data_IF_324853726478
#
_entry.id   IF_324853726478
#
_cell.length_a   1.000
_cell.length_b   1.000
_cell.length_c   1.000
_cell.angle_alpha   90.00
_cell.angle_beta   90.00
_cell.angle_gamma   90.00
#
_symmetry.space_group_name_H-M   'P 1'
#
loop_
_entity.id
_entity.type
_entity.pdbx_description
1 polymer ?
#
# COMPACT_ATOMS: atom_id res chain seq x y z
N UNK A 1 26.61 45.95 33.90
CA UNK A 1 27.76 44.81 34.32
C UNK A 1 28.35 43.98 32.47
N UNK A 2 29.22 44.08 32.73
CA UNK A 2 29.93 43.38 31.38
C UNK A 2 30.04 42.32 32.04
N UNK A 3 30.04 41.26 30.66
CA UNK A 3 30.38 40.13 30.99
C UNK A 3 31.12 39.65 29.67
N UNK A 4 32.62 39.85 29.41
CA UNK A 4 33.37 38.79 27.69
C UNK A 4 32.87 37.58 27.73
N UNK A 5 33.11 36.86 26.86
CA UNK A 5 33.12 35.40 26.68
C UNK A 5 34.58 35.80 25.27
N UNK A 6 35.91 35.36 25.47
CA UNK A 6 37.50 35.12 24.65
C UNK A 6 36.59 34.25 23.86
N UNK A 7 37.62 34.65 22.45
CA UNK A 7 37.69 33.74 21.29
C UNK A 7 38.22 32.53 21.70
N UNK A 8 38.05 31.07 20.65
CA UNK A 8 38.78 30.81 19.84
C UNK A 8 38.64 30.12 18.39
N UNK A 9 39.24 30.90 16.98
CA UNK A 9 39.39 30.18 16.42
C UNK A 9 39.89 28.95 16.00
N UNK A 10 39.81 27.71 15.01
CA UNK A 10 40.26 28.05 13.69
C UNK A 10 39.90 26.36 12.80
N UNK A 11 40.23 26.35 11.81
CA UNK A 11 40.64 25.57 10.53
C UNK A 11 39.56 24.64 10.41
N UNK A 12 39.29 24.60 9.54
CA UNK A 12 39.05 23.44 8.03
C UNK A 12 39.70 23.90 6.56
N UNK A 13 40.68 23.75 6.21
CA UNK A 13 41.34 24.42 4.90
C UNK A 13 40.53 23.30 4.04
N UNK A 14 40.18 23.99 2.79
CA UNK A 14 40.11 23.09 1.78
C UNK A 14 41.14 22.96 0.76
N UNK A 15 41.76 21.72 0.50
CA UNK A 15 41.96 21.83 -1.07
C UNK A 15 43.14 20.70 -1.66
N UNK A 16 43.17 19.71 -2.94
CA UNK A 16 43.64 19.59 -3.87
C UNK A 16 44.18 17.95 -3.87
N UNK A 17 44.83 16.67 -4.00
CA UNK A 17 43.90 16.16 -5.69
C UNK A 17 45.15 15.50 -5.68
N UNK A 18 44.66 14.21 -7.31
CA UNK A 18 45.19 13.34 -7.66
C UNK A 18 45.77 12.12 -6.67
N UNK A 19 45.65 10.58 -6.87
CA UNK A 19 45.23 9.76 -8.38
C UNK A 19 46.81 9.56 -8.43
N UNK A 20 47.36 8.37 -8.07
CA UNK A 20 47.85 7.46 -9.70
C UNK A 20 48.53 6.47 -9.47
N UNK A 21 48.16 5.00 -9.34
CA UNK A 21 48.94 4.11 -9.94
C UNK A 21 49.59 2.88 -9.24
N UNK A 22 49.48 2.29 -9.79
CA UNK A 22 50.52 0.39 -9.54
C UNK A 22 49.51 -0.85 -8.70
N UNK A 23 49.57 -1.46 -10.10
CA UNK A 23 49.95 -2.62 -11.01
C UNK A 23 50.42 -3.68 -10.62
N UNK A 24 49.50 -4.75 -11.14
CA UNK A 24 49.84 -6.07 -11.26
C UNK A 24 49.05 -6.89 -10.25
N UNK A 25 48.74 -8.21 -10.79
CA UNK A 25 48.39 -8.86 -11.44
C UNK A 25 48.10 -10.57 -11.27
N UNK A 26 47.66 -11.19 -12.27
CA UNK A 26 47.78 -12.85 -12.30
C UNK A 26 46.21 -13.26 -12.03
N UNK A 27 45.03 -14.08 -12.28
CA UNK A 27 45.37 -14.82 -13.54
C UNK A 27 45.04 -16.14 -13.00
N UNK A 28 43.63 -16.15 -13.05
CA UNK A 28 42.90 -17.54 -13.67
C UNK A 28 41.89 -17.35 -14.52
N UNK A 29 41.74 -18.41 -15.13
CA UNK A 29 41.08 -18.09 -16.27
C UNK A 29 39.61 -19.96 -15.77
N UNK A 30 38.67 -19.18 -16.37
CA UNK A 30 37.82 -20.06 -17.15
C UNK A 30 36.82 -19.56 -17.62
N UNK A 31 36.78 -20.35 -19.25
CA UNK A 31 35.73 -20.41 -20.55
C UNK A 31 35.02 -20.81 -20.03
N UNK A 32 34.14 -19.69 -20.40
CA UNK A 32 32.32 -20.22 -20.15
C UNK A 32 31.61 -19.39 -21.77
N UNK A 33 31.81 -19.62 -22.54
CA UNK A 33 30.75 -18.83 -23.71
C UNK A 33 29.13 -18.91 -23.61
N UNK A 34 28.83 -18.02 -23.36
CA UNK A 34 27.72 -18.22 -23.28
C UNK A 34 26.72 -17.05 -24.12
N UNK A 35 26.59 -17.66 -25.57
CA UNK A 35 25.76 -17.43 -26.46
C UNK A 35 24.72 -17.50 -25.93
N UNK A 36 23.41 -16.64 -26.29
CA UNK A 36 22.26 -17.02 -25.71
C UNK A 36 21.65 -18.76 -26.59
N UNK A 37 21.09 -19.28 -26.16
CA UNK A 37 20.57 -21.08 -27.03
C UNK A 37 19.59 -20.17 -27.77
N UNK A 38 19.43 -20.79 -28.92
CA UNK A 38 18.47 -20.36 -29.88
C UNK A 38 16.67 -20.76 -29.83
N UNK A 39 16.13 -19.89 -30.38
CA UNK A 39 14.81 -19.63 -30.32
C UNK A 39 14.23 -21.18 -30.77
N UNK A 40 13.51 -22.07 -30.15
CA UNK A 40 12.65 -22.73 -30.63
C UNK A 40 11.01 -22.33 -31.04
N UNK A 41 10.68 -23.21 -32.05
CA UNK A 41 9.46 -22.78 -32.27
C UNK A 41 8.26 -22.82 -31.76
N UNK A 42 7.39 -22.21 -31.55
CA UNK A 42 6.27 -21.98 -30.41
C UNK A 42 5.27 -23.52 -30.85
N UNK A 43 5.26 -24.23 -30.39
CA UNK A 43 3.92 -25.61 -30.46
C UNK A 43 2.89 -24.94 -30.12
N UNK A 44 1.58 -24.73 -31.00
CA UNK A 44 0.37 -24.87 -30.19
C UNK A 44 0.09 -25.43 -29.16
N UNK A 45 -0.94 -24.76 -28.40
CA UNK A 45 -1.72 -25.34 -27.26
C UNK A 45 -2.57 -26.33 -27.49
N UNK A 46 -2.63 -27.49 -26.88
CA UNK A 46 -3.53 -28.26 -26.62
C UNK A 46 -4.83 -27.62 -26.30
N UNK A 47 -6.52 -28.56 -26.99
CA UNK A 47 -7.60 -27.92 -26.89
C UNK A 47 -8.15 -27.75 -25.96
N UNK A 48 -8.78 -27.46 -24.89
CA UNK A 48 -9.63 -27.29 -23.91
C UNK A 48 -10.47 -28.85 -23.44
N UNK A 49 -10.23 -29.36 -22.26
CA UNK A 49 -10.93 -30.11 -21.97
C UNK A 49 -12.59 -29.93 -22.02
N UNK A 50 -13.32 -30.58 -23.37
CA UNK A 50 -14.48 -30.35 -23.04
C UNK A 50 -15.18 -30.87 -22.32
N UNK A 51 -16.38 -30.33 -21.22
CA UNK A 51 -17.16 -30.90 -20.35
C UNK A 51 -18.28 -31.63 -20.64
N UNK A 52 -18.22 -33.10 -20.12
CA UNK A 52 -19.05 -34.20 -20.46
C UNK A 52 -20.64 -34.00 -20.23
N UNK A 53 -20.98 -34.01 -21.70
CA UNK A 53 -22.54 -34.11 -21.68
C UNK A 53 -23.43 -34.83 -21.35
N UNK A 54 -24.57 -34.08 -21.29
CA UNK A 54 -25.50 -34.66 -19.85
C UNK A 54 -26.08 -36.04 -20.20
N UNK A 55 -26.88 -36.51 -19.59
CA UNK A 55 -26.81 -38.12 -19.43
C UNK A 55 -28.69 -38.09 -19.88
N UNK A 56 -29.08 -39.07 -20.43
CA UNK A 56 -30.01 -39.29 -21.74
C UNK A 56 -31.47 -39.48 -20.55
N UNK A 57 -32.53 -38.54 -20.46
CA UNK A 57 -33.71 -38.34 -20.33
C UNK A 57 -34.42 -40.38 -20.76
N UNK A 58 -34.49 -40.82 -19.45
CA UNK A 58 -35.23 -41.83 -19.32
C UNK A 58 -37.02 -41.50 -19.36
N UNK A 59 -38.03 -41.56 -19.87
CA UNK A 59 -39.16 -41.75 -20.12
C UNK A 59 -39.91 -42.78 -18.84
N UNK A 60 -40.91 -42.44 -17.38
CA UNK A 60 -41.24 -43.46 -17.19
C UNK A 60 -42.31 -43.85 -18.08
N UNK A 61 -42.78 -45.30 -17.29
CA UNK A 61 -44.10 -46.10 -18.49
C UNK A 61 -45.32 -45.35 -17.56
N UNK A 62 -46.34 -46.15 -17.86
CA UNK A 62 -47.79 -45.49 -18.03
C UNK A 62 -48.88 -46.08 -16.76
N UNK A 63 -49.69 -45.21 -15.82
CA UNK A 63 -50.57 -45.50 -14.76
C UNK A 63 -51.85 -46.01 -15.75
N UNK A 64 -52.15 -46.93 -15.11
CA UNK A 64 -53.89 -48.01 -15.20
C UNK A 64 -53.95 -48.44 -13.70
N UNK A 65 -55.62 -48.01 -13.47
CA UNK A 65 -56.50 -48.63 -12.95
C UNK A 65 -56.68 -49.92 -12.82
N UNK A 66 -57.49 -50.58 -11.47
CA UNK A 66 -58.40 -50.76 -10.22
C UNK A 66 -58.49 -51.47 -9.62
N UNK A 67 -59.50 -51.97 -8.70
CA UNK A 67 -60.56 -51.35 -8.43
C UNK A 67 -61.37 -51.41 -6.79
N UNK A 68 -61.97 -50.73 -6.40
CA UNK A 68 -62.19 -50.04 -5.10
C UNK A 68 -62.62 -51.70 -4.46
N UNK A 69 -62.64 -51.97 -2.59
CA UNK A 69 -63.48 -52.55 -2.05
C UNK A 69 -63.61 -52.20 -0.81
N UNK A 70 -64.37 -51.15 -0.06
CA UNK A 70 -65.15 -52.04 0.80
C UNK A 70 -64.53 -51.69 2.60
N UNK A 71 -64.79 -51.08 3.75
CA UNK A 71 -65.12 -50.86 4.39
C UNK A 71 -64.12 -51.59 5.68
N UNK A 72 -63.71 -50.60 6.78
CA UNK A 72 -64.18 -50.77 8.12
C UNK A 72 -63.40 -49.86 8.98
N UNK A 73 -63.81 -49.09 9.49
CA UNK A 73 -63.58 -47.84 10.71
C UNK A 73 -62.69 -49.13 11.61
N UNK A 74 -61.67 -48.68 12.15
CA UNK A 74 -61.04 -48.87 13.64
C UNK A 74 -61.19 -47.32 14.15
N UNK A 75 -60.88 -47.39 15.88
CA UNK A 75 -61.43 -46.67 16.65
C UNK A 75 -60.11 -45.62 16.58
N UNK A 76 -60.69 -44.20 17.36
CA UNK A 76 -59.02 -43.60 16.91
C UNK A 76 -58.30 -43.82 18.77
N UNK A 77 -56.99 -43.76 18.35
CA UNK A 77 -56.08 -43.54 19.27
C UNK A 77 -55.74 -42.45 20.05
N UNK A 78 -55.05 -43.01 21.87
CA UNK A 78 -55.79 -41.72 22.90
C UNK A 78 -54.74 -40.28 22.20
N UNK A 79 -55.20 -39.35 22.75
CA UNK A 79 -54.05 -37.92 22.46
C UNK A 79 -52.71 -38.27 23.23
N UNK A 80 -51.61 -37.92 22.20
CA UNK A 80 -50.06 -37.96 22.43
C UNK A 80 -49.77 -36.57 23.84
N UNK A 81 -49.33 -37.10 24.71
CA UNK A 81 -48.80 -35.60 26.11
C UNK A 81 -48.50 -34.56 25.03
N UNK A 82 -48.46 -33.18 25.96
CA UNK A 82 -47.99 -32.02 24.83
C UNK A 82 -46.34 -32.00 25.20
N UNK A 83 -45.96 -30.94 23.78
CA UNK A 83 -44.74 -30.87 23.79
C UNK A 83 -43.99 -29.91 25.08
N UNK A 84 -43.02 -29.95 25.06
CA UNK A 84 -42.68 -28.47 26.15
C UNK A 84 -42.49 -27.39 25.35
N UNK A 85 -42.59 -26.21 26.04
CA UNK A 85 -42.53 -24.84 25.29
C UNK A 85 -41.33 -25.01 24.34
N UNK A 86 -41.66 -24.02 23.45
CA UNK A 86 -40.49 -23.93 22.53
C UNK A 86 -39.83 -22.86 23.14
N UNK A 87 -38.77 -23.03 23.13
CA UNK A 87 -37.45 -21.74 23.61
C UNK A 87 -37.11 -20.98 22.24
N UNK A 88 -38.24 -19.61 22.71
CA UNK A 88 -37.90 -18.55 21.77
C UNK A 88 -36.99 -17.62 22.28
N UNK A 89 -35.42 -18.18 21.89
CA UNK A 89 -33.97 -17.07 22.14
C UNK A 89 -33.27 -17.74 21.61
N UNK A 90 -32.37 -17.43 20.51
CA UNK A 90 -31.71 -17.59 19.79
C UNK A 90 -31.69 -17.27 18.21
N UNK A 91 -31.77 -15.57 18.29
CA UNK A 91 -31.68 -15.28 16.79
C UNK A 91 -30.25 -15.58 16.69
N UNK A 92 -29.77 -16.18 15.98
CA UNK A 92 -28.89 -16.00 15.23
C UNK A 92 -28.38 -14.90 14.60
N UNK A 93 -28.10 -13.75 15.36
CA UNK A 93 -28.10 -12.26 13.70
C UNK A 93 -27.13 -13.14 13.13
N UNK A 94 -27.08 -12.49 11.53
CA UNK A 94 -26.98 -13.37 10.66
C UNK A 94 -25.10 -12.81 10.84
N UNK A 95 -23.84 -13.77 10.48
CA UNK A 95 -22.53 -13.60 10.62
C UNK A 95 -22.43 -11.98 9.66
N UNK A 96 -22.25 -11.03 10.95
CA UNK A 96 -21.44 -9.23 10.60
C UNK A 96 -20.94 -9.51 9.45
N UNK A 97 -21.41 -9.43 7.63
CA UNK A 97 -20.50 -9.26 6.73
C UNK A 97 -19.25 -8.86 7.25
N UNK A 98 -17.87 -9.38 7.17
CA UNK A 98 -16.99 -8.88 7.82
C UNK A 98 -16.27 -7.80 6.66
N UNK A 99 -15.95 -6.48 7.06
CA UNK A 99 -15.98 -5.54 6.10
C UNK A 99 -14.37 -6.26 5.45
N UNK A 100 -14.19 -6.35 4.23
CA UNK A 100 -12.98 -6.47 3.70
C UNK A 100 -12.57 -5.52 3.09
N UNK A 101 -10.86 -5.72 3.06
CA UNK A 101 -10.01 -4.42 3.16
C UNK A 101 -9.39 -4.89 2.09
N UNK A 102 -8.44 -4.29 0.69
CA UNK A 102 -6.96 -4.56 0.22
C UNK A 102 -6.58 -3.62 0.59
N UNK A 103 -5.41 -3.84 0.18
CA UNK A 103 -4.24 -2.45 0.14
C UNK A 103 -2.75 -3.02 -0.66
N UNK A 104 -1.91 -1.91 -0.53
CA UNK A 104 -0.59 -2.33 -0.90
C UNK A 104 0.54 -1.97 0.19
N UNK A 105 1.09 -2.55 0.40
CA UNK A 105 2.69 -1.79 1.34
C UNK A 105 4.35 -2.26 0.77
N UNK A 106 4.67 -1.24 0.66
CA UNK A 106 6.27 -1.21 0.08
C UNK A 106 7.04 -1.15 1.55
N UNK A 107 8.03 -1.35 1.57
CA UNK A 107 8.90 -1.51 2.44
C UNK A 107 10.64 -2.13 1.59
N UNK A 108 11.82 -2.03 2.03
CA UNK A 108 13.34 -2.63 2.00
C UNK A 108 12.56 -4.12 1.20
N UNK A 109 12.43 -5.04 2.46
CA UNK A 109 12.01 -6.43 2.29
C UNK A 109 10.54 -6.60 2.25
N UNK A 110 10.06 -7.66 2.22
CA UNK A 110 8.77 -8.27 2.17
C UNK A 110 8.44 -7.94 3.25
N UNK A 111 7.04 -6.94 2.55
CA UNK A 111 5.79 -6.53 3.50
C UNK A 111 4.84 -7.00 3.61
N UNK A 112 4.20 -7.92 4.59
CA UNK A 112 3.70 -9.03 5.07
C UNK A 112 1.83 -8.42 4.57
N UNK A 113 1.82 -6.93 5.36
CA UNK A 113 0.94 -6.58 5.89
C UNK A 113 -0.07 -5.60 4.83
N UNK A 114 -1.10 -6.16 4.23
CA UNK A 114 -1.59 -6.13 3.11
C UNK A 114 -3.12 -6.37 3.38
N UNK A 115 -3.98 -5.48 3.12
CA UNK A 115 -4.97 -5.73 3.81
C UNK A 115 -5.70 -5.68 5.03
N UNK A 116 -4.94 -4.92 5.92
CA UNK A 116 -5.10 -4.63 7.26
C UNK A 116 -6.70 -3.83 7.39
N UNK A 117 -7.51 -4.70 8.04
CA UNK A 117 -8.35 -4.06 8.45
C UNK A 117 -8.32 -2.72 9.61
N UNK A 118 -8.95 -1.28 9.33
CA UNK A 118 -9.09 -0.38 10.27
C UNK A 118 -8.70 -0.12 11.78
N UNK A 119 -9.77 -1.58 12.50
CA UNK A 119 -9.85 -2.00 13.52
C UNK A 119 -8.58 -2.88 14.38
N UNK A 120 -7.81 -2.91 13.41
CA UNK A 120 -6.87 -4.25 13.61
C UNK A 120 -5.35 -3.95 12.70
N UNK A 121 -5.11 -2.60 12.84
CA UNK A 121 -3.80 -2.51 11.86
C UNK A 121 -2.76 -2.97 12.81
N UNK A 122 -1.79 -3.32 12.60
CA UNK A 122 -0.47 -3.93 12.92
C UNK A 122 0.70 -2.83 12.99
N UNK A 123 1.02 -2.50 14.32
CA UNK A 123 2.10 -1.91 14.71
C UNK A 123 3.29 -2.27 15.33
N UNK A 124 4.31 -1.98 15.66
CA UNK A 124 5.52 -2.42 16.40
C UNK A 124 5.73 -1.54 17.64
N UNK A 125 6.09 -1.48 18.32
CA UNK A 125 6.68 -1.30 19.50
C UNK A 125 8.40 -1.68 19.21
N UNK A 126 9.13 -0.84 19.12
CA UNK A 126 10.90 -0.95 19.13
C UNK A 126 11.63 -0.67 20.14
N UNK A 127 12.59 -1.44 20.97
CA UNK A 127 12.78 -0.88 21.82
C UNK A 127 14.56 -1.27 21.23
N UNK A 128 15.44 0.03 21.32
CA UNK A 128 16.95 -0.42 21.68
C UNK A 128 17.57 -0.98 22.63
N UNK A 129 18.25 -1.89 22.52
CA UNK A 129 18.92 -3.15 23.64
C UNK A 129 20.65 -3.05 23.06
N UNK A 130 21.43 -2.22 24.23
CA UNK A 130 22.66 -2.12 24.29
C UNK A 130 23.44 -3.21 24.43
N UNK A 131 24.33 -3.59 23.57
CA UNK A 131 24.91 -4.99 23.33
C UNK A 131 24.47 -6.30 23.79
N UNK A 132 22.89 -6.24 23.33
CA UNK A 132 22.00 -7.39 22.89
C UNK A 132 22.71 -9.05 22.47
N UNK A 133 24.04 -8.47 21.71
CA UNK A 133 24.75 -9.86 21.30
C UNK A 133 26.42 -9.27 21.29
N UNK A 134 27.24 -8.99 22.41
CA UNK A 134 28.69 -8.95 22.16
C UNK A 134 29.45 -10.01 21.08
N UNK A 135 29.03 -11.02 20.67
CA UNK A 135 29.88 -11.30 19.74
C UNK A 135 29.60 -11.80 18.48
N UNK A 136 28.64 -10.48 18.05
CA UNK A 136 27.99 -10.08 16.76
C UNK A 136 28.91 -9.10 15.66
N UNK A 137 28.52 -8.62 15.06
CA UNK A 137 29.60 -8.05 14.31
C UNK A 137 28.61 -6.42 14.44
N UNK A 138 27.02 -6.32 15.03
CA UNK A 138 26.17 -5.53 15.39
C UNK A 138 25.86 -5.50 16.47
N UNK A 139 26.76 -5.52 17.82
CA UNK A 139 25.75 -5.60 19.26
C UNK A 139 24.76 -5.07 19.30
N UNK A 140 24.69 -4.01 18.98
CA UNK A 140 23.30 -3.53 20.08
C UNK A 140 22.07 -3.93 19.00
N UNK A 141 21.10 -4.17 19.20
CA UNK A 141 19.79 -4.77 18.34
C UNK A 141 18.49 -4.23 18.68
N UNK A 142 17.62 -3.90 17.97
CA UNK A 142 16.05 -3.53 18.49
C UNK A 142 15.58 -5.34 18.76
N UNK A 143 14.50 -4.92 19.81
CA UNK A 143 13.31 -5.70 19.84
C UNK A 143 12.22 -5.23 19.40
N UNK A 144 11.59 -5.92 18.95
CA UNK A 144 10.40 -5.85 18.12
C UNK A 144 9.10 -6.89 18.68
N UNK A 145 8.11 -5.52 19.41
CA UNK A 145 6.78 -6.33 19.57
C UNK A 145 5.59 -6.15 19.04
N UNK A 146 4.84 -6.78 18.41
CA UNK A 146 3.26 -6.25 17.68
C UNK A 146 2.69 -6.16 18.72
N UNK A 147 1.38 -4.82 18.07
CA UNK A 147 0.63 -4.08 18.79
C UNK A 147 -0.54 -4.10 17.81
N UNK A 148 -1.72 -4.29 18.38
CA UNK A 148 -2.69 -3.80 16.98
C UNK A 148 -3.69 -2.22 17.93
N UNK A 149 -3.72 -1.51 16.66
CA UNK A 149 -4.59 -0.35 17.03
C UNK A 149 -5.86 -0.40 16.02
N UNK A 150 -6.44 0.53 16.09
CA UNK A 150 -7.48 0.59 15.77
C UNK A 150 -8.12 2.73 15.15
N UNK A 151 -7.97 2.65 13.99
CA UNK A 151 -7.73 3.88 13.70
C UNK A 151 -9.31 4.58 13.68
N UNK A 152 -8.96 6.01 13.90
CA UNK A 152 -9.91 6.86 13.86
C UNK A 152 -9.72 7.94 12.83
N UNK A 153 -10.89 8.51 12.64
CA UNK A 153 -11.06 9.68 11.35
C UNK A 153 -9.87 10.59 11.40
N UNK A 154 -9.69 10.53 10.11
CA UNK A 154 -8.57 11.26 10.02
C UNK A 154 -6.68 11.20 11.22
N UNK A 155 -5.78 12.16 11.59
CA UNK A 155 -4.58 11.60 11.87
C UNK A 155 -4.55 10.69 13.19
N UNK A 156 -3.69 9.57 13.21
CA UNK A 156 -3.33 8.56 13.57
C UNK A 156 -2.36 8.39 14.30
N UNK A 157 -1.57 9.00 15.21
CA UNK A 157 -0.03 9.02 15.72
C UNK A 157 0.51 8.45 16.79
N UNK A 158 1.63 6.92 16.91
CA UNK A 158 2.68 7.06 17.65
C UNK A 158 3.64 7.30 17.90
N UNK A 159 4.78 6.61 18.90
CA UNK A 159 6.02 6.90 18.18
C UNK A 159 6.53 6.15 17.00
N UNK A 160 6.26 5.15 17.01
CA UNK A 160 7.22 4.14 15.37
C UNK A 160 5.86 4.56 14.54
N UNK A 161 4.58 5.15 14.55
CA UNK A 161 3.91 5.39 13.62
C UNK A 161 2.84 6.50 13.05
N UNK A 162 2.60 6.65 12.10
CA UNK A 162 1.18 7.70 11.59
C UNK A 162 0.46 6.71 9.97
N UNK A 163 -0.61 7.03 10.48
CA UNK A 163 -1.50 6.71 9.65
C UNK A 163 -2.44 8.23 9.21
N UNK A 164 -3.33 7.90 8.07
CA UNK A 164 -4.44 9.36 8.18
C UNK A 164 -5.91 8.64 7.42
N UNK A 165 -6.44 8.02 8.33
CA UNK A 165 -7.65 7.47 7.80
C UNK A 165 -8.65 8.51 7.25
N UNK A 166 -9.16 8.10 6.30
CA UNK A 166 -10.03 9.05 4.87
C UNK A 166 -11.47 8.81 4.86
N UNK A 167 -12.23 9.93 4.41
CA UNK A 167 -13.83 9.25 4.56
C UNK A 167 -14.81 9.94 5.73
N UNK A 168 -15.96 9.69 5.80
CA UNK A 168 -16.69 10.58 6.93
C UNK A 168 -16.90 9.25 8.04
N UNK A 169 -17.89 10.08 9.03
CA UNK A 169 -18.41 8.96 9.99
C UNK A 169 -19.35 7.88 9.16
N UNK A 170 -19.13 6.73 9.37
CA UNK A 170 -20.33 5.71 9.20
C UNK A 170 -19.84 5.49 7.49
N UNK A 171 -18.86 6.44 7.05
CA UNK A 171 -18.17 5.89 5.69
C UNK A 171 -16.66 5.99 5.56
N UNK A 172 -15.95 5.51 6.28
CA UNK A 172 -14.71 5.49 6.32
C UNK A 172 -14.37 4.39 5.27
N UNK A 173 -13.41 5.00 4.07
CA UNK A 173 -13.31 4.70 2.57
C UNK A 173 -12.09 3.97 2.76
N UNK A 174 -10.82 4.13 3.57
CA UNK A 174 -9.36 3.70 3.10
C UNK A 174 -8.07 4.45 4.23
N UNK A 175 -7.45 4.02 4.40
CA UNK A 175 -6.10 4.89 5.11
C UNK A 175 -4.94 4.50 4.52
N UNK A 176 -3.86 5.57 4.66
CA UNK A 176 -2.44 5.37 4.29
C UNK A 176 -1.45 6.08 5.20
N UNK A 177 -0.28 5.33 5.03
CA UNK A 177 0.75 5.77 6.23
C UNK A 177 2.14 5.06 6.12
N UNK A 178 2.62 5.05 7.77
CA UNK A 178 3.49 4.51 7.48
C UNK A 178 3.48 3.72 9.21
N UNK A 179 4.50 2.65 9.48
CA UNK A 179 5.14 2.29 10.49
C UNK A 179 6.42 1.72 10.62
N UNK A 180 6.91 1.88 11.90
CA UNK A 180 8.93 1.50 11.50
C UNK A 180 8.58 0.24 11.93
N UNK A 181 9.56 -0.53 10.85
CA UNK A 181 9.89 -1.69 11.34
C UNK A 181 11.48 -2.16 11.53
N UNK A 182 11.95 -2.95 11.79
CA UNK A 182 13.14 -3.73 11.57
C UNK A 182 13.91 -4.38 10.92
N UNK A 183 15.26 -4.88 9.88
CA UNK A 183 16.07 -5.39 9.02
C UNK A 183 16.01 -6.72 9.72
N UNK A 184 16.68 -7.18 8.63
CA UNK A 184 16.28 -8.83 9.32
C UNK A 184 17.79 -8.76 10.20
N UNK A 185 18.81 -8.13 10.13
CA UNK A 185 19.77 -7.91 11.26
C UNK A 185 19.51 -7.23 12.57
N UNK A 186 18.25 -6.64 12.67
CA UNK A 186 17.11 -5.84 13.81
C UNK A 186 18.54 -4.64 14.36
N UNK A 187 19.60 -4.60 13.55
CA UNK A 187 20.23 -3.63 14.00
C UNK A 187 19.23 -1.85 13.79
N UNK A 188 18.81 -2.14 12.44
CA UNK A 188 18.54 -0.86 12.47
C UNK A 188 16.55 -0.51 11.84
N UNK A 189 16.79 0.59 11.66
CA UNK A 189 14.87 0.73 11.77
C UNK A 189 15.17 0.58 10.53
N UNK A 190 13.94 0.58 9.98
CA UNK A 190 13.17 0.36 8.21
C UNK A 190 11.77 1.12 8.37
N UNK A 191 11.32 1.66 7.54
CA UNK A 191 10.06 2.00 7.10
C UNK A 191 9.33 1.03 6.27
N UNK A 192 8.01 0.71 6.61
CA UNK A 192 6.93 0.61 5.77
C UNK A 192 5.63 1.23 5.47
N UNK A 193 5.60 1.63 4.08
CA UNK A 193 4.33 2.44 3.78
C UNK A 193 3.60 1.42 3.19
N UNK A 194 2.34 1.88 3.37
CA UNK A 194 1.15 1.27 3.08
C UNK A 194 0.10 2.14 2.61
N UNK A 195 -0.94 1.48 2.19
CA UNK A 195 -2.27 2.15 2.46
C UNK A 195 -3.33 0.82 2.45
N UNK A 196 -4.73 0.88 3.07
CA UNK A 196 -5.47 0.31 2.89
C UNK A 196 -6.70 0.96 1.97
N UNK A 197 -7.87 -0.44 1.66
CA UNK A 197 -9.46 0.51 1.71
C UNK A 197 -10.09 -0.42 1.57
N UNK A 198 -11.69 -0.14 2.41
CA UNK A 198 -12.65 -1.17 2.47
C UNK A 198 -13.36 -1.07 0.99
N UNK A 199 -13.09 -2.67 0.47
CA UNK A 199 -13.93 -3.17 -0.86
C UNK A 199 -15.25 -2.42 -1.14
N UNK A 200 -15.94 -2.37 -0.29
CA UNK A 200 -17.50 -1.70 -0.27
C UNK A 200 -17.51 -0.24 -0.64
N UNK A 201 -16.07 0.86 -0.73
CA UNK A 201 -16.23 1.97 -1.73
C UNK A 201 -14.97 1.69 -2.51
N UNK A 202 -14.66 0.63 -3.11
CA UNK A 202 -13.46 0.48 -4.42
C UNK A 202 -14.90 0.89 -5.45
N UNK A 203 -14.26 1.87 -6.63
CA UNK A 203 -15.18 2.47 -7.25
C UNK A 203 -15.07 0.92 -8.03
N UNK A 204 -16.56 0.74 -8.55
CA UNK A 204 -16.55 -0.45 -9.84
C UNK A 204 -15.91 -0.57 -10.69
N UNK A 205 -15.89 0.58 -11.32
CA UNK A 205 -15.02 1.01 -12.80
C UNK A 205 -13.82 1.72 -12.12
N UNK A 206 -12.10 0.73 -12.30
CA UNK A 206 -11.01 1.47 -12.15
C UNK A 206 -10.31 2.48 -13.50
N UNK A 207 -11.15 2.14 -14.74
CA UNK A 207 -10.66 2.63 -16.16
C UNK A 207 -11.73 3.44 -16.53
N UNK A 208 -12.68 4.42 -15.74
CA UNK A 208 -13.96 5.12 -16.28
C UNK A 208 -13.27 6.36 -16.86
N UNK A 209 -13.71 6.54 -17.94
CA UNK A 209 -13.14 7.80 -18.89
C UNK A 209 -13.76 8.95 -18.66
N UNK A 210 -13.31 9.61 -17.55
CA UNK A 210 -13.50 10.79 -16.45
C UNK A 210 -12.31 11.17 -16.56
N UNK A 211 -12.76 12.69 -16.42
CA UNK A 211 -11.51 14.11 -16.17
C UNK A 211 -11.84 14.28 -14.44
N UNK A 212 -10.62 14.30 -13.45
CA UNK A 212 -10.91 14.96 -12.23
C UNK A 212 -9.29 15.54 -12.31
N UNK A 213 -9.22 16.60 -11.05
CA UNK A 213 -8.17 17.11 -9.90
C UNK A 213 -8.02 15.93 -8.86
N UNK A 214 -7.02 16.45 -8.49
CA UNK A 214 -7.29 15.35 -7.13
C UNK A 214 -6.06 16.45 -6.57
N UNK A 215 -6.07 16.40 -5.22
CA UNK A 215 -5.07 17.25 -4.38
C UNK A 215 -4.93 16.41 -3.05
N UNK A 216 -4.11 16.79 -2.32
CA UNK A 216 -3.99 16.57 -1.21
C UNK A 216 -2.53 17.32 -0.09
N UNK A 217 -3.01 17.86 0.54
CA UNK A 217 -1.85 18.33 1.53
C UNK A 217 -1.12 17.18 2.41
N UNK A 218 0.58 16.68 2.53
CA UNK A 218 1.12 15.34 2.64
C UNK A 218 0.21 14.39 2.48
N UNK A 219 -0.55 14.44 1.14
CA UNK A 219 -0.72 12.75 0.86
C UNK A 219 0.22 12.12 -0.12
N UNK A 220 1.38 12.44 -0.09
CA UNK A 220 2.66 11.36 -0.17
C UNK A 220 3.20 11.41 0.95
N UNK A 221 3.55 10.01 1.00
CA UNK A 221 4.64 9.84 2.00
C UNK A 221 5.74 9.09 1.33
N UNK A 222 7.08 9.44 1.46
CA UNK A 222 8.24 8.66 0.65
C UNK A 222 9.29 8.62 1.83
N UNK A 223 9.75 7.51 1.24
CA UNK A 223 11.22 7.28 2.10
C UNK A 223 12.21 6.76 1.75
N UNK A 224 13.46 6.65 1.62
CA UNK A 224 14.52 5.71 1.32
C UNK A 224 14.42 4.71 1.34
N UNK A 225 14.67 3.56 0.48
CA UNK A 225 14.75 2.02 0.58
C UNK A 225 16.01 1.86 1.25
N UNK A 226 16.96 1.85 1.38
CA UNK A 226 18.23 1.88 2.46
C UNK A 226 18.66 3.45 3.35
N UNK A 227 18.30 2.61 4.95
CA UNK A 227 19.06 3.88 5.27
C UNK A 227 19.82 3.07 6.29
N UNK A 228 21.29 3.75 6.24
CA UNK A 228 22.64 2.46 7.04
C UNK A 228 23.36 3.78 8.24
N UNK A 229 22.13 4.64 8.62
CA UNK A 229 22.55 6.36 9.69
C UNK A 229 21.87 5.55 10.85
N UNK A 230 22.38 5.08 12.23
CA UNK A 230 21.92 4.49 13.00
C UNK A 230 20.87 5.77 14.19
N UNK A 231 20.99 6.62 13.27
CA UNK A 231 19.89 8.02 13.76
C UNK A 231 18.75 8.34 13.31
N UNK A 232 17.79 7.52 13.30
CA UNK A 232 16.31 7.47 13.24
C UNK A 232 15.35 8.83 12.95
N UNK A 233 16.15 9.55 12.62
CA UNK A 233 14.78 10.46 12.27
C UNK A 233 14.64 11.57 11.01
N UNK A 234 15.55 10.79 10.48
CA UNK A 234 15.64 11.55 8.29
C UNK A 234 14.65 10.32 7.81
N UNK A 235 13.88 9.34 8.07
CA UNK A 235 13.43 8.20 7.50
C UNK A 235 12.13 8.59 6.61
N UNK A 236 11.42 9.42 6.81
CA UNK A 236 10.28 9.81 6.10
C UNK A 236 9.93 11.01 5.68
N UNK A 237 9.76 11.58 4.71
CA UNK A 237 9.08 12.78 4.34
C UNK A 237 8.02 12.84 4.04
N UNK A 238 7.04 13.89 3.75
CA UNK A 238 5.73 14.25 2.71
C UNK A 238 5.56 15.10 1.91
N UNK A 239 5.09 14.56 1.13
CA UNK A 239 4.88 15.73 -0.50
C UNK A 239 3.64 16.14 -0.57
N UNK A 240 3.00 17.38 -0.81
CA UNK A 240 1.65 17.80 -1.35
C UNK A 240 1.02 17.51 -2.77
N UNK A 241 0.41 16.82 -2.92
CA UNK A 241 -0.04 16.12 -4.08
C UNK A 241 -0.76 16.81 -5.05
N UNK A 242 -0.52 17.08 -5.81
CA UNK A 242 -1.73 17.81 -7.33
C UNK A 242 -1.59 17.13 -8.25
N UNK A 243 -2.46 16.65 -8.67
CA UNK A 243 -2.73 15.36 -9.81
C UNK A 243 -3.94 15.52 -10.73
N UNK A 244 -3.62 15.04 -11.89
CA UNK A 244 -4.83 15.04 -12.62
C UNK A 244 -4.94 13.57 -13.14
N UNK A 245 -5.76 13.17 -13.27
CA UNK A 245 -6.34 11.86 -13.53
C UNK A 245 -7.16 11.86 -14.71
N UNK A 246 -7.03 11.37 -15.52
CA UNK A 246 -7.20 11.78 -16.96
C UNK A 246 -7.93 10.51 -18.26
N UNK A 247 -8.40 9.92 -18.00
CA UNK A 247 -8.96 8.35 -18.22
C UNK A 247 -7.99 7.18 -18.60
N UNK A 248 -8.01 7.01 -17.07
CA UNK A 248 -7.09 6.08 -16.84
C UNK A 248 -5.52 5.92 -17.25
N UNK A 249 -5.20 7.82 -16.70
CA UNK A 249 -3.96 7.93 -16.59
C UNK A 249 -4.00 9.01 -15.75
N UNK A 250 -2.61 8.92 -14.54
CA UNK A 250 -2.27 9.90 -14.01
C UNK A 250 -1.50 10.70 -14.31
N UNK A 251 -1.08 12.30 -14.36
CA UNK A 251 -0.58 13.31 -14.47
C UNK A 251 -0.06 14.31 -13.48
N UNK A 252 0.93 15.01 -13.30
CA UNK A 252 1.10 16.45 -11.80
C UNK A 252 2.31 16.17 -11.51
N UNK A 253 2.16 16.70 -10.36
CA UNK A 253 3.67 16.79 -9.26
C UNK A 253 3.29 16.53 -7.84
N UNK A 254 4.26 16.40 -7.29
CA UNK A 254 4.13 16.39 -5.74
C UNK A 254 5.02 17.50 -5.88
N UNK A 255 5.05 18.16 -4.68
CA UNK A 255 5.58 19.75 -3.75
C UNK A 255 6.25 18.98 -2.69
N UNK A 256 7.40 19.46 -2.16
CA UNK A 256 7.53 19.60 -0.81
C UNK A 256 6.47 20.22 0.39
N UNK A 257 5.89 19.31 1.62
CA UNK A 257 4.87 19.94 2.63
C UNK A 257 5.93 20.51 3.40
N UNK A 258 5.60 21.43 3.86
CA UNK A 258 5.81 22.49 4.83
C UNK A 258 6.10 21.58 5.88
N UNK A 259 6.90 20.96 6.79
CA UNK A 259 7.47 21.14 7.83
C UNK A 259 6.40 21.31 9.40
N UNK A 260 5.46 22.50 8.65
CA UNK A 260 4.74 23.14 9.91
C UNK A 260 5.13 24.75 9.95
N UNK A 261 5.65 25.58 8.84
CA UNK A 261 6.15 27.23 8.64
C UNK A 261 5.18 27.78 7.69
N UNK A 262 3.78 27.81 7.67
CA UNK A 262 3.15 28.42 6.72
C UNK A 262 3.17 29.84 6.36
N UNK A 263 4.38 30.28 6.01
CA UNK A 263 5.13 31.33 5.23
C UNK A 263 5.78 31.17 4.16
N UNK A 264 6.54 30.36 3.62
CA UNK A 264 7.07 29.98 2.26
C UNK A 264 6.24 29.30 1.11
N UNK A 265 5.88 30.73 0.55
CA UNK A 265 4.97 29.70 -0.80
C UNK A 265 6.18 28.87 -1.98
N UNK A 266 6.92 28.64 -1.76
CA UNK A 266 7.85 27.49 -2.34
C UNK A 266 7.41 26.88 -2.54
N UNK A 267 6.54 26.25 -2.94
CA UNK A 267 6.11 24.53 -3.17
C UNK A 267 6.82 23.83 -4.55
N UNK A 268 8.06 24.11 -3.63
CA UNK A 268 9.25 22.97 -4.72
C UNK A 268 8.68 21.80 -5.05
N UNK A 269 8.77 21.00 -6.47
CA UNK A 269 8.36 20.01 -6.53
C UNK A 269 9.84 19.32 -6.82
N UNK A 270 9.26 17.88 -6.06
CA UNK A 270 10.00 17.17 -5.61
C UNK A 270 9.60 15.54 -6.55
N UNK A 271 8.78 15.58 -6.75
CA UNK A 271 8.35 14.35 -7.59
C UNK A 271 7.69 14.70 -8.73
N UNK A 272 7.60 14.15 -10.19
CA UNK A 272 7.02 14.88 -11.24
C UNK A 272 6.07 13.04 -11.47
N UNK A 273 4.65 13.14 -11.89
CA UNK A 273 4.39 12.43 -12.62
C UNK A 273 3.74 12.66 -13.97
N UNK A 274 3.95 11.03 -14.55
CA UNK A 274 4.08 11.27 -16.04
C UNK A 274 2.99 9.98 -16.72
N UNK A 275 2.14 10.37 -17.47
CA UNK A 275 1.31 9.16 -18.46
C UNK A 275 2.76 8.26 -18.85
N UNK A 276 2.36 7.14 -18.63
CA UNK A 276 3.21 6.08 -19.43
C UNK A 276 2.24 5.23 -20.52
N UNK A 277 2.94 4.65 -21.25
CA UNK A 277 2.24 3.78 -22.59
C UNK A 277 1.05 3.09 -21.34
N UNK A 278 0.04 2.96 -22.70
CA UNK A 278 -1.05 2.01 -22.19
C UNK A 278 -1.79 1.88 -20.93
N UNK A 279 -2.21 3.40 -20.68
CA UNK A 279 -3.04 3.54 -19.31
C UNK A 279 -2.35 3.70 -18.15
N UNK A 280 -0.65 3.38 -18.13
CA UNK A 280 0.08 3.52 -17.15
C UNK A 280 0.41 4.80 -16.62
N UNK A 281 0.92 4.79 -15.41
CA UNK A 281 1.81 6.58 -14.95
C UNK A 281 2.87 5.82 -14.07
N UNK A 282 4.11 7.16 -13.88
CA UNK A 282 5.46 6.80 -13.77
C UNK A 282 5.32 7.71 -13.01
N UNK A 283 6.13 7.67 -11.67
CA UNK A 283 6.45 8.84 -10.56
C UNK A 283 8.28 9.07 -10.60
N UNK A 284 8.72 9.85 -10.66
CA UNK A 284 10.01 10.17 -10.11
C UNK A 284 10.76 11.30 -9.24
N UNK A 285 11.79 11.04 -8.77
CA UNK A 285 12.20 12.18 -7.98
C UNK A 285 12.96 13.16 -8.82
N UNK A 286 12.50 14.78 -8.89
CA UNK A 286 13.24 15.84 -9.40
C UNK A 286 14.76 16.54 -9.24
N UNK A 287 14.61 16.05 -8.17
CA UNK A 287 15.40 17.18 -7.42
C UNK A 287 16.69 16.10 -6.72
N UNK A 288 18.39 17.14 -6.66
CA UNK A 288 19.23 16.21 -6.46
C UNK A 288 19.01 15.99 -4.94
N UNK A 289 19.76 14.86 -4.17
CA UNK A 289 19.48 14.97 -2.76
C UNK A 289 18.25 14.94 -2.08
N UNK A 290 17.28 14.57 -2.83
CA UNK A 290 16.10 14.68 -2.35
C UNK A 290 15.69 14.60 -0.64
N UNK A 291 15.75 13.05 0.02
CA UNK A 291 16.29 12.59 0.88
C UNK A 291 17.26 11.01 1.37
N UNK A 292 18.38 11.75 1.66
CA UNK A 292 18.75 9.85 1.84
C UNK A 292 19.95 9.65 0.99
N UNK A 293 19.54 8.40 0.74
CA UNK A 293 20.34 8.23 -0.66
C UNK A 293 19.26 7.80 -2.20
N UNK A 294 18.28 8.72 -2.01
CA UNK A 294 16.78 8.78 -3.14
C UNK A 294 17.82 9.93 -4.12
N UNK A 295 17.28 8.94 -5.30
CA UNK A 295 18.65 9.54 -6.57
C UNK A 295 17.15 10.14 -7.18
N UNK A 296 17.93 11.60 -7.71
CA UNK A 296 16.95 12.23 -9.20
C UNK A 296 17.11 11.02 -10.30
N UNK A 297 15.55 10.94 -10.44
CA UNK A 297 15.29 10.48 -12.25
C UNK A 297 15.31 8.94 -11.87
N UNK A 298 15.63 8.67 -10.41
CA UNK A 298 15.17 7.01 -9.91
C UNK A 298 13.08 6.46 -10.08
N UNK A 299 13.26 6.23 -10.97
CA UNK A 299 11.67 6.29 -12.08
C UNK A 299 10.90 4.67 -11.61
N UNK A 300 9.48 5.10 -11.12
CA UNK A 300 8.67 3.72 -10.58
C UNK A 300 7.37 3.71 -11.12
N UNK A 301 7.07 2.76 -11.15
CA UNK A 301 5.22 2.73 -12.34
C UNK A 301 4.55 3.02 -10.63
N UNK A 302 3.47 4.31 -11.00
CA UNK A 302 2.59 4.25 -9.99
C UNK A 302 1.31 3.36 -10.53
N UNK A 303 1.29 2.67 -8.98
CA UNK A 303 -0.07 1.78 -9.17
C UNK A 303 -1.26 2.56 -8.41
N UNK A 304 -2.31 2.58 -8.46
CA UNK A 304 -3.36 3.40 -8.22
C UNK A 304 -4.70 2.56 -8.24
N UNK A 305 -5.72 3.06 -7.37
CA UNK A 305 -6.84 2.77 -7.13
C UNK A 305 -7.71 3.22 -6.67
N UNK A 306 -9.12 3.70 -7.64
CA UNK A 306 -10.40 4.93 -7.40
C UNK A 306 -11.29 4.18 -6.31
N UNK A 307 -11.50 5.00 -5.24
CA UNK A 307 -12.43 4.58 -3.89
C UNK A 307 -13.89 5.65 -4.46
N UNK A 308 -14.82 5.45 -3.87
CA UNK A 308 -15.87 6.63 -3.71
C UNK A 308 -16.20 6.87 -2.39
N UNK A 309 -17.01 8.31 -1.97
CA UNK A 309 -16.97 8.58 -1.14
C UNK A 309 -18.26 7.27 0.05
N UNK A 310 -19.04 7.35 -0.98
CA UNK A 310 -20.00 6.65 -0.13
C UNK A 310 -20.22 4.98 -1.34
N UNK A 311 -20.73 3.81 -0.75
CA UNK A 311 -20.87 2.49 -1.56
C UNK A 311 -21.80 2.92 -2.62
N UNK A 312 -21.18 2.72 -4.20
CA UNK A 312 -22.23 3.09 -5.37
C UNK A 312 -22.41 3.80 -5.56
N UNK A 313 -22.31 5.39 -4.92
CA UNK A 313 -21.81 6.37 -5.34
C UNK A 313 -21.12 6.67 -6.89
N UNK A 314 -19.99 5.78 -7.29
CA UNK A 314 -19.34 5.91 -8.26
C UNK A 314 -18.72 8.07 -8.73
N UNK A 315 -18.89 8.42 -7.59
CA UNK A 315 -17.98 9.83 -7.60
C UNK A 315 -16.27 9.80 -7.77
N UNK A 316 -15.79 8.56 -7.17
CA UNK A 316 -14.58 8.55 -7.40
C UNK A 316 -13.58 9.61 -6.64
N UNK A 317 -14.21 9.65 -5.53
CA UNK A 317 -13.63 11.06 -4.72
C UNK A 317 -12.15 10.86 -3.59
N UNK A 318 -11.99 9.34 -3.91
CA UNK A 318 -11.02 9.40 -3.43
C UNK A 318 -9.91 8.42 -4.32
N UNK A 319 -8.15 8.67 -4.32
CA UNK A 319 -7.26 7.91 -5.07
C UNK A 319 -6.13 7.18 -3.51
N UNK A 320 -5.95 6.16 -4.28
CA UNK A 320 -4.75 5.38 -3.52
C UNK A 320 -4.05 5.21 -4.26
N UNK A 321 -2.43 5.25 -4.18
CA UNK A 321 -1.31 4.49 -4.30
C UNK A 321 -0.13 4.25 -4.19
N UNK A 322 0.27 3.84 -4.98
CA UNK A 322 1.81 3.17 -4.40
C UNK A 322 3.14 3.04 -5.42
N UNK A 323 4.33 2.95 -5.13
CA UNK A 323 5.32 3.11 -6.06
C UNK A 323 6.39 2.71 -5.36
N UNK A 324 6.98 1.96 -5.52
CA UNK A 324 8.57 0.96 -5.50
C UNK A 324 9.53 1.26 -6.68
N UNK A 325 10.93 2.43 -6.64
CA UNK A 325 11.82 2.38 -7.36
C UNK A 325 13.57 1.34 -6.60
N UNK A 326 14.39 1.76 -7.25
CA UNK A 326 15.40 1.08 -6.51
C UNK A 326 15.94 1.84 -5.46
N UNK A 327 15.63 3.40 -5.00
CA UNK A 327 16.41 3.67 -4.30
C UNK A 327 15.43 4.86 -3.11
N UNK A 328 13.85 4.01 -3.61
CA UNK A 328 13.36 4.93 -2.60
C UNK A 328 11.13 4.21 -2.70
N UNK A 329 10.79 4.10 -1.93
CA UNK A 329 9.19 3.60 -1.99
C UNK A 329 8.22 4.86 -1.36
N UNK A 330 6.98 4.73 -1.58
CA UNK A 330 6.38 5.80 -1.62
C UNK A 330 4.38 5.22 -1.67
N UNK A 331 3.92 5.88 -0.55
CA UNK A 331 2.18 5.91 -0.83
C UNK A 331 1.98 6.79 -0.64
N UNK A 332 0.48 6.92 -1.95
CA UNK A 332 -0.16 8.36 -2.39
C UNK A 332 -1.86 7.99 -1.98
N UNK A 333 -2.48 9.04 -1.00
CA UNK A 333 -3.47 9.44 -1.14
C UNK A 333 -4.01 10.55 -1.57
N UNK A 334 -5.29 10.69 -2.28
CA UNK A 334 -5.05 12.14 -3.08
C UNK A 334 -7.43 12.12 -2.88
N UNK A 335 -7.69 13.40 -2.75
CA UNK A 335 -8.94 13.87 -2.68
C UNK A 335 -9.36 14.39 -3.77
N UNK A 336 -10.65 14.19 -4.58
CA UNK A 336 -11.14 14.69 -5.51
C UNK A 336 -11.49 16.30 -5.28
N UNK A 337 -10.96 17.33 -6.08
CA UNK A 337 -10.89 18.61 -5.88
C UNK A 337 -12.03 19.20 -7.03
N UNK A 338 -12.30 20.59 -6.85
CA UNK A 338 -12.70 21.27 -8.05
C UNK A 338 -11.98 22.35 -8.08
N UNK A 339 -10.71 22.57 -7.60
CA UNK A 339 -9.77 23.14 -8.10
C UNK A 339 -9.02 22.81 -9.05
N UNK A 340 -8.48 23.62 -10.30
CA UNK A 340 -7.32 22.94 -11.23
C UNK A 340 -5.92 23.34 -10.26
N UNK A 341 -4.79 22.33 -10.62
CA UNK A 341 -3.59 22.23 -10.66
C UNK A 341 -3.21 23.65 -11.02
N UNK A 342 -1.70 23.92 -9.98
CA UNK A 342 -1.94 25.33 -10.47
C UNK A 342 -0.68 25.50 -11.64
N UNK A 343 -1.40 25.54 -13.05
CA UNK A 343 -0.92 25.11 -14.40
C UNK A 343 0.51 26.07 -14.32
N UNK A 344 1.68 25.57 -14.60
CA UNK A 344 3.18 26.67 -14.14
C UNK A 344 2.50 27.71 -15.17
N UNK A 345 2.88 28.99 -14.53
CA UNK A 345 2.99 30.41 -16.15
C UNK A 345 4.34 29.90 -16.61
N UNK A 346 4.67 28.91 -17.15
CA UNK A 346 5.71 29.36 -18.43
C UNK A 346 5.22 30.16 -19.28
N UNK A 347 5.23 31.53 -19.20
CA UNK A 347 4.93 32.31 -20.03
C UNK A 347 5.39 33.23 -20.00
N UNK A 348 6.78 33.11 -20.30
CA UNK A 348 7.49 34.11 -21.52
C UNK A 348 8.95 33.50 -21.51
#
# INVERSE_FOLDING_TARGET
MKKAIIKLTTVFGLSCLLIACGGGGGGSGNGGNNAPPPVQPIQPAPPAHQQPDAAPNIPAPPKNQAPDTGAKEAPPAPPAPPAPPANDSMGMSPPSAQEKWEGACEAKSVCAAKNENKNHVTVYKLEHVENADRNSSTPDKYKKEPEHITLNLGDNSGVEYKFTLLGSDGNEVGYYGYRHNIDDSRAHKNVELLYAINTDFKSPDQSTQFKAYYKKEKGFIYAPISNTELSNNGLINYGDVNILYDNGSISGSIYRSENGNSRETNKEEIFKIEKGNHGSSTIEPVLEHLLGTIKKGDKANLNYILADSEKGKADHKYLFGNAKAETWIGVLAAEKSDEKPAENSTGK
#
